data_IF_081899105333
#
_entry.id   IF_081899105333
#
_cell.length_a   1.000
_cell.length_b   1.000
_cell.length_c   1.000
_cell.angle_alpha   90.00
_cell.angle_beta   90.00
_cell.angle_gamma   90.00
#
_symmetry.space_group_name_H-M   'P 1'
#
loop_
_entity.id
_entity.type
_entity.pdbx_description
1 polymer ?
#
# COMPACT_ATOMS: atom_id res chain seq x y z
N UNK A 1 -2.99 -10.05 -8.87
CA UNK A 1 -3.85 -8.62 -9.03
C UNK A 1 -2.67 -7.64 -9.08
N UNK A 2 -1.92 -7.02 -7.43
CA UNK A 2 -1.16 -5.64 -7.71
C UNK A 2 -0.30 -5.47 -8.86
N UNK A 3 0.36 -5.98 -9.76
CA UNK A 3 1.31 -6.64 -10.41
C UNK A 3 0.30 -5.57 -12.06
N UNK A 4 -0.90 -5.95 -12.07
CA UNK A 4 -1.71 -5.44 -13.20
C UNK A 4 -2.45 -4.05 -12.34
N UNK A 5 -2.67 -3.68 -11.36
CA UNK A 5 -2.58 -2.71 -11.10
C UNK A 5 -1.37 -1.37 -11.27
N UNK A 6 0.00 -2.11 -10.68
CA UNK A 6 1.04 -1.24 -11.35
C UNK A 6 0.98 -1.16 -12.96
N UNK A 7 1.13 -1.62 -13.74
CA UNK A 7 0.73 -1.72 -15.41
C UNK A 7 0.18 -0.55 -15.50
N UNK A 8 -1.20 -0.63 -14.90
CA UNK A 8 -2.06 0.07 -15.31
C UNK A 8 -1.68 1.65 -15.17
N UNK A 9 -1.10 1.77 -14.17
CA UNK A 9 -0.59 3.12 -13.19
C UNK A 9 0.58 4.04 -13.72
N UNK A 10 1.05 3.15 -14.92
CA UNK A 10 2.15 3.58 -15.51
C UNK A 10 1.65 4.97 -16.65
N UNK A 11 0.17 4.56 -17.23
CA UNK A 11 -0.41 5.54 -17.75
C UNK A 11 -1.91 5.96 -17.52
N UNK A 12 -2.48 5.79 -16.67
CA UNK A 12 -3.49 5.96 -15.76
C UNK A 12 -3.74 6.42 -14.24
N UNK A 13 -4.12 7.19 -13.25
CA UNK A 13 -4.45 7.12 -11.89
C UNK A 13 -5.28 6.50 -11.47
N UNK A 14 -4.96 5.25 -10.64
CA UNK A 14 -5.34 3.78 -9.69
C UNK A 14 -5.81 4.68 -8.17
N UNK A 15 -7.32 4.47 -8.29
CA UNK A 15 -7.56 4.29 -7.37
C UNK A 15 -8.15 2.88 -6.59
N UNK A 16 -7.71 2.11 -5.47
CA UNK A 16 -7.97 0.98 -5.09
C UNK A 16 -8.22 1.16 -3.21
N UNK A 17 -9.60 0.64 -3.55
CA UNK A 17 -9.78 0.60 -1.70
C UNK A 17 -9.35 -1.28 -1.49
N UNK A 18 -8.79 -1.28 -0.41
CA UNK A 18 -7.91 -2.68 0.02
C UNK A 18 -7.92 -2.74 1.18
N UNK A 19 -8.24 -4.59 1.73
CA UNK A 19 -8.09 -4.81 2.96
C UNK A 19 -7.04 -6.05 2.88
N UNK A 20 -6.41 -6.00 1.75
CA UNK A 20 -5.25 -7.30 0.98
C UNK A 20 -3.56 -6.06 1.22
N UNK A 21 -2.93 -6.84 2.58
CA UNK A 21 -1.97 -5.89 2.56
C UNK A 21 -0.93 -6.29 1.24
N UNK A 22 -1.09 -7.13 0.54
CA UNK A 22 -0.34 -7.81 -0.72
C UNK A 22 -0.55 -6.46 -1.66
N UNK A 23 -1.72 -6.37 -1.83
CA UNK A 23 -2.27 -4.64 -2.81
C UNK A 23 -1.55 -3.61 -2.11
N UNK A 24 -1.88 -3.28 -1.28
CA UNK A 24 -1.46 -2.31 -0.34
C UNK A 24 0.03 -1.80 -0.43
N UNK A 25 0.63 -2.36 -0.42
CA UNK A 25 2.31 -2.63 -0.49
C UNK A 25 2.43 -2.38 -1.60
N UNK A 26 1.55 -1.96 -2.67
CA UNK A 26 2.50 -1.66 -4.23
C UNK A 26 2.24 -0.15 -4.48
N UNK A 27 1.23 -0.05 -3.59
CA UNK A 27 0.80 1.72 -3.51
C UNK A 27 1.50 2.56 -3.47
N UNK A 28 1.71 3.80 -4.60
CA UNK A 28 2.71 4.88 -4.39
C UNK A 28 2.25 5.79 -2.98
N UNK A 29 0.96 6.28 -2.66
CA UNK A 29 0.42 6.98 -2.01
C UNK A 29 -0.78 5.63 -1.35
N UNK A 30 -0.24 5.40 0.27
CA UNK A 30 -0.96 4.69 1.09
C UNK A 30 -1.89 5.61 2.01
N UNK A 31 -2.92 5.52 1.56
CA UNK A 31 -4.01 6.47 2.70
C UNK A 31 -4.78 5.31 3.70
N UNK A 32 -4.81 5.80 5.18
CA UNK A 32 -5.83 4.44 5.78
C UNK A 32 -7.04 5.76 6.11
N UNK A 33 -7.92 5.08 6.17
CA UNK A 33 -8.99 5.70 6.03
C UNK A 33 -9.84 5.25 7.91
N UNK A 34 -10.01 5.82 8.89
CA UNK A 34 -10.68 5.69 9.97
C UNK A 34 -11.72 6.55 9.98
N UNK A 35 -12.73 5.63 10.94
CA UNK A 35 -13.93 6.52 11.54
C UNK A 35 -13.68 6.21 13.13
N UNK A 36 -14.54 7.83 13.37
CA UNK A 36 -14.42 7.98 14.86
C UNK A 36 -15.93 8.58 15.33
N UNK A 37 -16.75 8.24 16.41
CA UNK A 37 -18.08 9.32 16.47
C UNK A 37 -17.86 10.14 17.59
N UNK A 38 -18.63 11.17 17.30
CA UNK A 38 -18.18 12.32 18.33
C UNK A 38 -19.77 12.29 18.58
N UNK A 39 -20.19 12.41 20.13
CA UNK A 39 -21.67 12.51 19.82
C UNK A 39 -22.53 11.13 19.39
N UNK A 40 -23.51 11.72 18.42
CA UNK A 40 -24.65 11.00 17.57
C UNK A 40 -24.07 10.80 15.98
N UNK A 41 -22.61 11.42 15.98
CA UNK A 41 -22.27 11.43 14.57
C UNK A 41 -21.05 10.90 14.27
N UNK A 42 -20.78 10.04 13.37
CA UNK A 42 -19.83 9.35 12.45
C UNK A 42 -18.95 10.23 11.34
N UNK A 43 -17.88 10.20 12.13
CA UNK A 43 -17.20 11.07 10.82
C UNK A 43 -15.84 10.18 10.49
N UNK A 44 -15.32 10.24 9.02
CA UNK A 44 -14.32 9.46 8.25
C UNK A 44 -13.32 10.44 8.26
N UNK A 45 -11.87 10.30 8.40
CA UNK A 45 -10.82 10.75 8.30
C UNK A 45 -9.81 9.91 7.21
N UNK A 46 -9.21 10.52 6.42
CA UNK A 46 -7.75 10.08 5.90
C UNK A 46 -6.71 10.63 6.53
N UNK A 47 -5.81 9.50 6.17
CA UNK A 47 -4.26 10.33 6.49
C UNK A 47 -3.47 9.28 5.85
N UNK A 48 -2.69 10.23 5.18
CA UNK A 48 -1.71 9.57 4.64
C UNK A 48 -0.04 8.86 5.29
N UNK A 49 0.00 7.58 5.13
CA UNK A 49 0.89 6.89 5.74
C UNK A 49 2.22 6.53 4.93
N UNK A 50 3.28 6.92 5.59
CA UNK A 50 4.74 7.16 5.13
C UNK A 50 5.58 6.41 6.30
N UNK A 51 7.14 5.77 5.71
CA UNK A 51 7.85 5.11 6.38
C UNK A 51 7.10 4.32 7.35
N UNK A 52 7.58 4.63 8.83
CA UNK A 52 7.10 3.09 9.94
C UNK A 52 5.71 3.60 9.87
N UNK A 53 4.45 3.79 9.56
CA UNK A 53 3.26 4.26 9.57
C UNK A 53 3.06 3.07 8.58
N UNK A 54 3.67 3.28 7.38
CA UNK A 54 3.26 2.25 6.65
C UNK A 54 3.60 0.85 6.86
N UNK A 55 4.73 0.42 7.68
CA UNK A 55 4.86 -1.08 8.00
C UNK A 55 4.36 -1.26 8.98
N UNK A 56 3.67 -0.51 9.81
CA UNK A 56 3.10 -1.11 11.14
C UNK A 56 1.26 -1.18 10.28
N UNK A 57 0.88 -0.37 9.42
CA UNK A 57 -0.11 -0.30 8.62
C UNK A 57 -0.49 -1.77 7.91
N UNK A 58 0.67 -2.17 7.40
CA UNK A 58 0.95 -3.47 6.33
C UNK A 58 0.64 -4.76 7.65
N UNK A 59 1.64 -4.44 8.86
CA UNK A 59 1.23 -5.85 10.03
C UNK A 59 -0.14 -5.68 10.73
N UNK A 60 -0.54 -4.41 10.76
CA UNK A 60 -1.71 -4.85 11.51
C UNK A 60 -2.68 -5.15 10.02
N UNK A 61 -3.11 -5.10 9.05
CA UNK A 61 -3.67 -5.49 8.03
C UNK A 61 -3.63 -7.31 7.80
N UNK A 62 -2.33 -7.58 7.83
CA UNK A 62 -1.58 -9.34 8.52
C UNK A 62 -2.17 -10.23 9.22
N UNK A 63 -3.54 -9.16 10.12
CA UNK A 63 -3.86 -9.85 11.68
C UNK A 63 -2.83 -10.11 12.50
N UNK A 64 -1.75 -9.65 12.23
CA UNK A 64 -0.82 -9.72 13.50
C UNK A 64 -0.57 -8.57 14.24
N UNK A 65 -0.47 -8.88 15.29
CA UNK A 65 -0.46 -7.75 16.24
C UNK A 65 0.62 -6.97 15.63
N UNK A 66 0.76 -5.19 15.38
CA UNK A 66 1.50 -4.59 15.15
C UNK A 66 3.18 -4.38 15.84
N UNK A 67 2.79 -4.57 17.38
CA UNK A 67 3.56 -5.21 18.18
C UNK A 67 4.53 -5.91 17.99
N UNK A 68 3.84 -7.13 17.69
CA UNK A 68 5.07 -8.21 17.45
C UNK A 68 6.13 -8.25 16.27
N UNK A 69 7.48 -7.96 16.70
CA UNK A 69 8.74 -7.58 15.70
C UNK A 69 8.58 -8.41 14.77
N UNK A 70 7.85 -9.90 14.44
CA UNK A 70 8.03 -10.50 13.44
C UNK A 70 7.18 -10.09 12.64
N UNK A 71 6.12 -9.32 12.70
CA UNK A 71 4.70 -8.71 12.13
C UNK A 71 5.75 -7.57 11.06
N UNK A 72 5.91 -6.76 12.40
CA UNK A 72 6.81 -5.80 11.32
C UNK A 72 8.30 -6.22 10.26
N UNK A 73 8.84 -7.28 10.57
CA UNK A 73 9.81 -7.41 9.89
C UNK A 73 9.04 -7.94 8.47
N UNK A 74 8.31 -8.64 8.36
CA UNK A 74 7.38 -9.46 7.50
C UNK A 74 6.69 -7.94 6.05
N UNK A 75 6.23 -7.01 7.38
CA UNK A 75 5.55 -6.42 6.52
C UNK A 75 6.57 -5.36 5.84
N UNK A 76 7.83 -4.94 6.19
CA UNK A 76 8.80 -4.33 5.81
C UNK A 76 9.56 -5.35 4.65
N UNK A 77 9.77 -6.13 4.34
CA UNK A 77 10.25 -7.39 3.68
C UNK A 77 9.07 -6.98 2.57
N UNK A 78 8.14 -7.22 2.87
CA UNK A 78 6.62 -6.75 1.68
C UNK A 78 6.98 -5.69 1.23
N UNK A 79 6.85 -4.60 1.77
CA UNK A 79 6.98 -3.05 0.93
C UNK A 79 8.05 -3.04 0.49
N UNK A 80 9.42 -3.83 0.91
CA UNK A 80 10.82 -3.67 0.07
C UNK A 80 10.54 -4.60 -0.97
N UNK A 81 9.89 -6.00 -1.10
CA UNK A 81 9.84 -6.23 -2.39
C UNK A 81 8.88 -6.04 -3.45
N UNK A 82 7.55 -5.04 -2.72
CA UNK A 82 6.58 -4.02 -3.46
C UNK A 82 7.34 -3.35 -4.23
N UNK A 83 7.95 -2.72 -3.69
CA UNK A 83 9.48 -1.03 -4.38
C UNK A 83 9.89 -2.04 -5.49
N UNK A 84 10.97 -2.88 -5.39
CA UNK A 84 11.56 -3.44 -6.34
C UNK A 84 10.44 -3.81 -7.33
N UNK A 85 9.84 -4.34 -7.21
CA UNK A 85 8.87 -5.38 -8.09
C UNK A 85 8.33 -3.83 -9.21
N UNK A 86 7.90 -2.77 -8.17
CA UNK A 86 7.37 -1.66 -9.16
C UNK A 86 8.26 -1.08 -10.07
N UNK A 87 9.55 -0.81 -8.96
CA UNK A 87 10.74 -0.30 -10.24
C UNK A 87 10.98 -1.12 -11.11
N UNK A 88 11.11 -2.56 -11.74
CA UNK A 88 11.48 -3.23 -13.05
C UNK A 88 10.38 -2.98 -13.53
N UNK A 89 9.09 -3.09 -13.01
CA UNK A 89 8.12 -2.97 -14.09
C UNK A 89 7.71 -1.71 -14.79
N UNK A 90 7.70 -0.97 -14.21
CA UNK A 90 8.03 0.62 -15.03
C UNK A 90 9.09 0.83 -15.70
N UNK A 91 10.18 0.25 -14.78
CA UNK A 91 11.37 0.18 -16.14
C UNK A 91 11.16 -0.61 -17.55
N UNK A 92 10.32 -1.40 -17.14
CA UNK A 92 10.30 -1.98 -18.62
C UNK A 92 9.06 -1.19 -19.71
N UNK A 93 8.34 -1.08 -19.12
CA UNK A 93 7.16 -0.62 -19.39
C UNK A 93 7.23 1.24 -20.04
N UNK A 94 8.79 1.90 -19.61
CA UNK A 94 9.00 2.72 -20.38
C UNK A 94 9.95 2.27 -21.50
N UNK A 95 10.85 1.39 -21.50
CA UNK A 95 10.98 1.39 -22.65
C UNK A 95 10.63 0.61 -24.37
N UNK A 96 8.91 0.26 -23.87
CA UNK A 96 8.19 -0.21 -24.84
C UNK A 96 7.46 0.50 -25.42
N UNK A 97 7.72 1.96 -24.66
CA UNK A 97 6.67 3.33 -25.19
C UNK A 97 7.40 4.05 -25.90
N UNK A 98 9.66 3.36 -26.40
CA UNK A 98 9.96 4.17 -27.12
C UNK A 98 10.32 3.59 -28.70
N UNK A 99 9.39 2.58 -28.75
CA UNK A 99 9.71 1.59 -30.22
C UNK A 99 8.33 1.73 -30.95
#
# INVERSE_FOLDING_TARGET
MAEKLVAVSSWAQVLCITHLPQIACHADTHLQVSKSVEGERTFVALAELTGEERVSEIARMMGQSDTATTARTNAAEMLAEARRTRERMRGALKSNQTD
#
